data_IF_653756233722
#
_entry.id   IF_653756233722
#
_cell.length_a   1.000
_cell.length_b   1.000
_cell.length_c   1.000
_cell.angle_alpha   90.00
_cell.angle_beta   90.00
_cell.angle_gamma   90.00
#
_symmetry.space_group_name_H-M   'P 1'
#
loop_
_entity.id
_entity.type
_entity.pdbx_description
1 polymer ?
#
# COMPACT_ATOMS: atom_id res chain seq x y z
N UNK A 1 10.25 9.18 36.94
CA UNK A 1 10.93 8.35 36.28
C UNK A 1 10.72 8.36 35.08
N UNK A 2 10.45 9.92 34.17
CA UNK A 2 12.00 10.73 34.00
C UNK A 2 12.95 10.72 33.11
N UNK A 3 13.31 11.54 31.72
CA UNK A 3 13.37 11.67 30.89
C UNK A 3 14.53 10.91 29.73
N UNK A 4 14.28 11.48 29.03
CA UNK A 4 15.13 10.90 27.08
C UNK A 4 14.24 10.80 26.38
N UNK A 5 14.58 11.41 24.94
CA UNK A 5 15.44 11.68 23.66
C UNK A 5 14.49 13.04 23.14
N UNK A 6 14.49 14.21 23.11
CA UNK A 6 14.02 14.72 22.15
C UNK A 6 15.46 16.12 21.44
N UNK A 7 16.07 15.32 20.33
CA UNK A 7 16.71 16.31 19.34
C UNK A 7 16.95 15.91 17.81
N UNK A 8 16.61 17.01 17.02
CA UNK A 8 17.65 16.72 15.77
C UNK A 8 16.29 16.66 14.63
N UNK A 9 15.64 17.08 13.87
CA UNK A 9 15.55 18.14 12.47
C UNK A 9 15.50 19.23 12.48
N UNK A 10 16.71 19.91 12.01
CA UNK A 10 16.51 20.94 11.69
C UNK A 10 17.89 21.15 10.80
N UNK A 11 17.65 21.02 9.69
CA UNK A 11 18.90 21.55 9.27
C UNK A 11 18.17 21.38 7.19
N UNK A 12 18.10 22.12 6.45
CA UNK A 12 17.55 22.70 4.64
C UNK A 12 16.77 23.69 5.12
N UNK A 13 16.58 24.71 4.76
CA UNK A 13 16.07 25.81 4.15
C UNK A 13 16.39 26.64 4.23
N UNK A 14 17.59 28.12 3.62
CA UNK A 14 17.28 29.15 3.40
C UNK A 14 18.18 29.56 2.66
N UNK A 15 17.71 30.12 2.12
CA UNK A 15 18.32 31.38 0.67
C UNK A 15 18.65 30.84 -0.55
N UNK A 16 18.17 31.49 -1.70
CA UNK A 16 17.81 32.81 -1.92
C UNK A 16 17.14 32.93 -3.35
N UNK A 17 16.26 34.28 -3.15
CA UNK A 17 16.00 34.95 -4.41
C UNK A 17 16.79 35.68 -5.35
N UNK A 18 16.62 36.00 -6.24
CA UNK A 18 16.80 36.93 -7.37
C UNK A 18 17.86 37.00 -8.97
N UNK A 19 16.76 36.47 -9.76
CA UNK A 19 16.25 37.70 -10.76
C UNK A 19 17.15 37.55 -12.17
N UNK A 20 16.20 38.27 -13.33
CA UNK A 20 16.84 38.42 -14.55
C UNK A 20 17.20 37.67 -15.41
N UNK A 21 16.60 37.07 -16.69
CA UNK A 21 17.29 37.98 -17.65
C UNK A 21 18.16 37.29 -18.38
N UNK A 22 17.67 37.04 -19.84
CA UNK A 22 18.55 37.28 -21.18
C UNK A 22 19.26 36.57 -21.81
N UNK A 23 18.97 35.45 -22.77
CA UNK A 23 19.33 35.25 -24.25
C UNK A 23 20.92 34.69 -23.98
N UNK A 24 20.90 33.58 -25.27
CA UNK A 24 21.92 32.97 -26.06
C UNK A 24 21.52 33.39 -27.43
N UNK A 25 23.01 33.51 -27.91
CA UNK A 25 22.60 32.80 -29.52
C UNK A 25 24.11 32.17 -29.60
N UNK A 26 24.37 30.77 -30.14
CA UNK A 26 25.42 30.60 -31.13
C UNK A 26 26.39 31.35 -31.23
N UNK A 27 27.63 31.26 -31.45
CA UNK A 27 28.96 30.75 -32.31
C UNK A 27 29.95 30.67 -31.99
N UNK A 28 30.91 29.32 -32.58
CA UNK A 28 31.67 28.63 -33.02
C UNK A 28 33.09 29.42 -32.66
N UNK A 29 34.21 29.19 -32.60
CA UNK A 29 35.24 29.25 -33.18
C UNK A 29 36.12 28.74 -32.27
N UNK A 30 37.52 28.00 -33.08
CA UNK A 30 38.67 27.03 -32.85
C UNK A 30 39.86 27.87 -32.39
N UNK A 31 40.66 27.53 -31.49
CA UNK A 31 41.54 27.68 -30.80
C UNK A 31 42.63 26.77 -30.93
N UNK A 32 43.71 26.97 -31.66
CA UNK A 32 44.74 26.39 -31.63
C UNK A 32 45.92 25.34 -30.59
N UNK A 33 46.85 24.73 -30.72
CA UNK A 33 47.26 23.46 -29.97
C UNK A 33 48.62 24.59 -28.77
N UNK A 34 48.59 24.94 -28.05
CA UNK A 34 49.41 24.90 -26.72
C UNK A 34 49.70 23.97 -26.01
N UNK A 35 50.75 23.81 -25.68
CA UNK A 35 52.20 22.61 -25.04
C UNK A 35 51.93 21.93 -23.99
N UNK A 36 52.25 20.88 -23.64
CA UNK A 36 52.19 20.24 -22.54
C UNK A 36 53.21 20.58 -20.85
N UNK A 37 52.60 20.78 -20.29
CA UNK A 37 53.43 21.11 -18.97
C UNK A 37 53.48 19.69 -17.69
N UNK A 38 54.36 19.65 -17.26
CA UNK A 38 54.37 18.26 -16.76
C UNK A 38 53.65 17.79 -15.41
N UNK A 39 52.69 16.45 -15.40
CA UNK A 39 51.78 15.96 -14.18
C UNK A 39 53.02 15.72 -13.08
N UNK A 40 52.61 16.37 -12.18
CA UNK A 40 53.24 15.69 -10.84
C UNK A 40 52.22 14.74 -10.32
N UNK A 41 52.41 13.16 -10.37
CA UNK A 41 51.94 11.99 -9.65
C UNK A 41 51.76 12.99 -8.39
N UNK A 42 50.84 13.65 -7.97
CA UNK A 42 49.89 12.85 -6.49
C UNK A 42 49.71 11.47 -6.52
N UNK A 43 50.17 10.60 -5.23
CA UNK A 43 49.33 9.15 -5.17
C UNK A 43 48.43 9.55 -5.01
N UNK A 44 47.39 9.05 -6.00
CA UNK A 44 46.14 8.96 -5.69
C UNK A 44 45.96 7.63 -4.37
N UNK A 45 44.99 8.35 -3.20
CA UNK A 45 44.61 7.52 -2.59
C UNK A 45 43.95 6.06 -2.81
N UNK A 46 44.58 4.83 -1.99
CA UNK A 46 43.81 3.66 -2.60
C UNK A 46 42.11 3.97 -2.46
N UNK A 47 41.91 3.67 -3.25
CA UNK A 47 39.90 3.57 -3.76
C UNK A 47 39.87 2.19 -2.83
N UNK A 48 39.00 3.06 -2.02
CA UNK A 48 38.24 2.26 -0.40
C UNK A 48 38.05 0.86 -1.30
N UNK A 49 38.36 -0.06 0.21
CA UNK A 49 37.69 -1.47 -0.69
C UNK A 49 36.11 -1.54 -0.82
N UNK A 50 36.19 -2.22 -2.25
CA UNK A 50 34.26 -2.09 -2.72
C UNK A 50 33.58 -3.27 -1.40
N UNK A 51 34.37 -4.02 -0.94
CA UNK A 51 33.80 -4.38 0.70
C UNK A 51 34.76 -4.79 1.63
N UNK A 52 34.35 -4.67 2.42
CA UNK A 52 34.94 -4.93 3.93
C UNK A 52 34.01 -5.79 4.80
N UNK A 53 34.92 -6.20 5.74
CA UNK A 53 34.01 -7.00 6.79
C UNK A 53 34.14 -7.55 8.14
N UNK A 54 33.94 -7.29 8.97
CA UNK A 54 34.36 -7.82 10.55
C UNK A 54 33.52 -9.00 11.21
N UNK A 55 33.97 -10.03 11.67
CA UNK A 55 33.20 -10.72 12.69
C UNK A 55 32.86 -10.11 14.13
N UNK A 56 31.24 -10.14 14.31
CA UNK A 56 31.26 -9.87 15.80
C UNK A 56 30.65 -11.05 16.44
N UNK A 57 30.43 -11.23 17.52
CA UNK A 57 29.94 -12.27 18.42
C UNK A 57 28.32 -13.34 18.02
N UNK A 58 27.94 -12.34 17.66
CA UNK A 58 26.35 -12.82 17.18
C UNK A 58 26.31 -12.49 15.42
N UNK A 59 26.89 -11.66 14.57
CA UNK A 59 26.92 -11.33 13.40
C UNK A 59 28.20 -10.62 12.78
N UNK A 60 28.01 -10.71 11.32
CA UNK A 60 28.68 -10.02 9.85
C UNK A 60 28.63 -8.89 10.12
N UNK A 61 29.44 -8.44 10.56
CA UNK A 61 29.36 -6.55 9.33
C UNK A 61 30.31 -6.54 8.22
N UNK A 62 29.52 -6.21 7.33
CA UNK A 62 29.85 -6.01 5.86
C UNK A 62 29.38 -4.79 5.57
N UNK A 63 30.58 -3.95 4.79
CA UNK A 63 30.00 -3.48 4.10
C UNK A 63 30.48 -3.22 2.53
N UNK A 64 29.33 -2.80 1.75
CA UNK A 64 29.25 -3.01 0.04
C UNK A 64 28.76 -2.26 -0.80
N UNK A 65 29.60 -1.23 -1.19
CA UNK A 65 29.71 0.56 -2.03
C UNK A 65 28.61 0.92 -0.25
N UNK A 66 27.98 1.67 -0.44
CA UNK A 66 27.55 2.48 0.22
C UNK A 66 27.08 2.24 1.86
N UNK A 67 26.61 0.95 1.58
CA UNK A 67 25.49 0.04 2.45
C UNK A 67 26.76 -0.51 3.42
N UNK A 68 26.55 -0.22 4.91
CA UNK A 68 26.57 -1.05 5.61
C UNK A 68 25.64 -1.87 6.49
N UNK A 69 26.06 -3.13 6.35
CA UNK A 69 24.73 -4.22 6.46
C UNK A 69 25.28 -5.15 8.11
N UNK A 70 24.49 -5.33 9.06
CA UNK A 70 25.02 -6.36 9.99
C UNK A 70 24.35 -7.24 9.98
N UNK A 71 24.86 -8.52 9.61
CA UNK A 71 24.01 -9.37 9.29
C UNK A 71 23.85 -10.50 10.31
N UNK A 72 23.27 -11.07 11.19
CA UNK A 72 22.81 -11.93 12.26
C UNK A 72 23.67 -13.60 11.50
N UNK A 73 23.81 -14.30 12.49
CA UNK A 73 24.80 -15.28 11.99
C UNK A 73 23.50 -16.78 11.43
N UNK A 74 22.21 -16.48 12.62
CA UNK A 74 21.31 -17.33 12.93
C UNK A 74 20.70 -17.40 11.70
N UNK A 75 20.44 -15.85 10.94
CA UNK A 75 20.11 -15.59 10.04
C UNK A 75 20.59 -16.26 8.45
N UNK A 76 21.59 -15.71 8.31
CA UNK A 76 22.73 -16.19 7.70
C UNK A 76 22.81 -17.66 7.28
N UNK A 77 22.60 -18.72 8.16
CA UNK A 77 22.60 -19.54 8.44
C UNK A 77 20.66 -20.10 7.80
N UNK A 78 20.03 -19.59 8.44
CA UNK A 78 18.73 -19.49 8.26
C UNK A 78 18.05 -19.58 6.94
N UNK A 79 18.70 -18.34 6.03
CA UNK A 79 18.27 -18.06 4.74
C UNK A 79 19.17 -18.74 3.51
N UNK A 80 20.11 -19.87 3.85
CA UNK A 80 21.27 -20.49 2.73
C UNK A 80 20.08 -20.77 1.44
N UNK A 81 20.57 -20.45 0.45
CA UNK A 81 20.19 -20.89 -0.87
C UNK A 81 21.02 -22.20 -1.35
N UNK A 82 21.45 -23.07 -0.62
CA UNK A 82 22.27 -23.97 -1.10
C UNK A 82 21.22 -25.47 -1.33
N UNK A 83 21.23 -26.15 -2.62
CA UNK A 83 20.47 -27.37 -2.90
C UNK A 83 19.52 -28.06 -1.34
N UNK A 84 20.43 -27.87 -0.38
CA UNK A 84 20.06 -28.90 0.84
C UNK A 84 19.15 -27.97 1.82
N UNK A 85 18.93 -26.86 1.75
CA UNK A 85 18.65 -25.80 2.45
C UNK A 85 17.00 -24.89 1.30
N UNK A 86 17.45 -24.85 0.25
CA UNK A 86 16.27 -24.36 -0.11
C UNK A 86 15.87 -25.21 -1.76
N UNK A 87 14.53 -25.48 -1.98
CA UNK A 87 14.49 -25.79 -3.46
C UNK A 87 14.22 -24.83 -4.41
N UNK A 88 14.88 -24.71 -5.44
CA UNK A 88 15.15 -23.90 -6.15
C UNK A 88 13.87 -23.86 -7.29
N UNK A 89 13.11 -25.13 -7.20
CA UNK A 89 12.28 -25.49 -8.16
C UNK A 89 10.82 -24.80 -7.84
N UNK A 90 10.83 -25.12 -6.37
CA UNK A 90 9.36 -24.54 -5.77
C UNK A 90 9.26 -23.43 -5.16
N UNK A 91 10.91 -22.50 -5.23
CA UNK A 91 11.31 -21.62 -3.81
C UNK A 91 10.81 -21.43 -2.57
N UNK A 92 11.30 -22.58 -2.01
CA UNK A 92 10.44 -22.71 -0.62
C UNK A 92 11.86 -23.47 -0.09
N UNK A 93 11.96 -22.90 1.24
CA UNK A 93 12.78 -23.25 1.84
C UNK A 93 12.50 -24.51 2.26
N UNK A 94 13.90 -25.44 2.56
CA UNK A 94 13.67 -27.03 2.87
C UNK A 94 14.35 -27.45 4.60
N UNK A 95 15.23 -26.06 4.83
CA UNK A 95 15.97 -26.30 6.22
C UNK A 95 14.92 -25.68 7.25
N UNK A 96 14.75 -27.12 8.05
CA UNK A 96 13.95 -26.49 9.56
C UNK A 96 14.93 -24.88 10.05
N UNK A 97 14.32 -24.07 10.13
CA UNK A 97 14.62 -22.91 11.29
C UNK A 97 14.56 -23.09 12.76
N UNK A 98 14.14 -24.55 13.04
CA UNK A 98 14.21 -24.98 14.29
C UNK A 98 15.26 -25.80 14.85
N UNK A 99 16.01 -26.03 13.94
CA UNK A 99 17.25 -27.00 13.73
C UNK A 99 18.24 -26.34 13.55
N UNK A 100 18.32 -25.10 13.43
CA UNK A 100 19.35 -23.87 13.39
C UNK A 100 19.92 -23.62 15.18
N UNK A 101 21.12 -23.92 15.12
CA UNK A 101 22.01 -23.85 16.32
C UNK A 101 21.74 -22.31 16.77
N UNK A 102 21.03 -21.55 17.99
CA UNK A 102 20.75 -20.16 17.98
C UNK A 102 22.18 -19.98 18.11
N UNK A 103 23.58 -20.06 18.90
CA UNK A 103 24.76 -19.74 19.12
C UNK A 103 26.07 -20.18 17.62
N UNK A 104 25.14 -20.99 16.75
CA UNK A 104 25.95 -20.61 15.10
C UNK A 104 27.06 -19.70 14.43
N UNK A 105 28.53 -19.89 14.73
CA UNK A 105 28.84 -19.39 14.11
C UNK A 105 29.80 -19.74 12.76
N UNK A 106 30.05 -18.84 11.66
CA UNK A 106 31.25 -19.48 10.93
C UNK A 106 32.38 -19.57 11.62
N UNK A 107 33.51 -20.86 10.97
CA UNK A 107 34.75 -21.29 11.08
C UNK A 107 35.27 -20.76 10.50
N UNK A 108 34.97 -20.29 9.42
CA UNK A 108 35.54 -19.21 8.17
C UNK A 108 34.64 -18.34 7.56
N UNK A 109 35.01 -17.39 7.16
CA UNK A 109 34.58 -16.11 6.13
C UNK A 109 35.39 -16.26 5.18
N UNK A 110 35.00 -15.89 3.46
CA UNK A 110 35.29 -15.32 2.64
C UNK A 110 34.73 -14.52 1.81
N UNK A 111 35.03 -13.36 1.24
CA UNK A 111 34.29 -12.55 0.37
C UNK A 111 35.36 -12.45 -0.82
N UNK A 112 34.73 -12.85 -2.13
CA UNK A 112 35.49 -12.24 -2.72
C UNK A 112 34.68 -10.90 -3.76
N UNK A 113 34.65 -10.58 -4.74
CA UNK A 113 34.10 -9.51 -5.67
C UNK A 113 32.44 -9.32 -5.56
N UNK A 114 31.73 -10.70 -5.65
CA UNK A 114 30.50 -10.53 -5.58
C UNK A 114 30.03 -10.86 -4.60
N UNK A 115 30.31 -12.28 -4.30
CA UNK A 115 30.13 -13.43 -3.25
C UNK A 115 30.60 -13.40 -1.75
N UNK A 116 29.67 -13.21 -1.07
CA UNK A 116 29.93 -14.02 0.33
C UNK A 116 30.24 -15.67 0.50
N UNK A 117 30.83 -16.02 1.15
CA UNK A 117 31.16 -17.60 1.87
C UNK A 117 31.12 -17.88 3.24
N UNK A 118 30.54 -18.36 4.02
CA UNK A 118 30.31 -19.06 4.99
C UNK A 118 30.32 -20.63 5.07
N UNK A 119 31.60 -20.85 6.09
CA UNK A 119 31.68 -22.18 6.46
C UNK A 119 31.58 -22.53 7.50
N UNK A 120 30.20 -23.64 8.34
CA UNK A 120 29.64 -23.69 9.38
C UNK A 120 30.24 -24.78 10.18
N UNK A 121 30.01 -24.83 11.39
CA UNK A 121 30.89 -25.87 12.32
C UNK A 121 30.60 -27.47 11.44
N UNK A 122 29.02 -27.45 11.09
CA UNK A 122 29.26 -29.14 10.13
C UNK A 122 30.14 -29.14 9.35
N UNK A 123 31.07 -27.82 8.61
CA UNK A 123 31.69 -28.06 7.54
C UNK A 123 30.26 -27.83 6.24
N UNK A 124 28.92 -27.10 6.47
CA UNK A 124 28.11 -26.78 5.15
C UNK A 124 28.80 -25.46 4.78
N UNK A 125 29.02 -25.41 3.61
CA UNK A 125 29.30 -23.65 3.14
C UNK A 125 28.14 -23.02 2.32
N UNK A 126 27.71 -22.23 3.12
CA UNK A 126 26.75 -21.24 2.61
C UNK A 126 26.93 -20.05 1.32
N UNK A 127 26.59 -19.58 0.27
CA UNK A 127 26.92 -18.82 -0.59
C UNK A 127 26.22 -17.58 -0.59
N UNK A 128 26.18 -16.07 -0.72
CA UNK A 128 24.96 -15.55 -0.73
C UNK A 128 26.02 -14.28 -1.86
N UNK A 129 25.28 -13.70 -3.03
CA UNK A 129 25.59 -12.48 -3.83
C UNK A 129 25.53 -11.56 -2.81
N UNK A 130 26.36 -10.59 -2.88
CA UNK A 130 26.59 -9.13 -2.21
C UNK A 130 25.24 -8.53 -2.16
N UNK A 131 24.77 -8.06 -3.44
CA UNK A 131 23.50 -7.80 -4.36
C UNK A 131 22.64 -8.10 -3.85
N UNK A 132 22.23 -9.58 -3.70
CA UNK A 132 21.33 -10.31 -2.55
C UNK A 132 21.21 -10.15 -0.80
N UNK A 133 22.54 -9.48 -0.63
CA UNK A 133 22.54 -9.46 1.04
C UNK A 133 22.21 -7.67 0.81
N UNK A 134 22.37 -7.05 -0.10
CA UNK A 134 21.65 -5.40 0.19
C UNK A 134 20.48 -5.18 0.08
N UNK A 135 19.83 -6.07 -0.44
CA UNK A 135 18.49 -6.57 -1.01
C UNK A 135 17.47 -6.93 0.29
N UNK A 136 18.03 -7.50 0.75
CA UNK A 136 17.71 -8.41 1.69
C UNK A 136 18.07 -8.16 3.28
N UNK A 137 18.87 -6.91 3.44
CA UNK A 137 19.31 -6.32 4.79
C UNK A 137 18.24 -5.86 5.52
N UNK A 138 18.05 -5.78 6.96
CA UNK A 138 17.27 -5.59 7.58
C UNK A 138 17.71 -3.67 7.81
N UNK A 139 19.02 -3.25 7.34
CA UNK A 139 18.91 -2.09 7.08
C UNK A 139 18.62 -0.93 6.67
N UNK A 140 17.73 -0.06 6.50
CA UNK A 140 17.13 0.83 5.56
C UNK A 140 15.68 0.41 5.81
N UNK A 141 15.11 -0.74 6.18
CA UNK A 141 14.33 -1.80 5.70
C UNK A 141 12.95 -0.66 6.66
N UNK A 142 13.40 0.20 7.91
CA UNK A 142 12.25 0.96 8.28
C UNK A 142 12.07 2.11 7.16
N UNK A 143 13.05 2.65 6.73
CA UNK A 143 12.44 3.48 5.42
C UNK A 143 11.40 3.11 4.06
N UNK A 144 11.59 1.93 3.99
CA UNK A 144 10.88 1.23 2.82
C UNK A 144 10.00 1.12 2.72
N UNK A 145 9.53 1.49 1.79
CA UNK A 145 7.73 1.27 1.65
C UNK A 145 7.10 0.29 0.70
N UNK A 146 6.17 -1.12 1.32
CA UNK A 146 5.78 -1.90 0.67
C UNK A 146 5.13 -1.78 -0.10
N UNK A 147 4.12 -0.76 -0.46
CA UNK A 147 3.19 -0.73 -1.61
C UNK A 147 3.62 1.27 -1.83
N UNK A 148 4.23 1.39 -3.55
CA UNK A 148 4.45 3.44 -3.35
C UNK A 148 3.06 3.26 -3.85
N UNK A 149 2.52 4.79 -3.49
CA UNK A 149 0.91 5.50 -3.45
C UNK A 149 1.56 6.49 -3.69
N UNK A 150 0.35 7.62 -4.37
CA UNK A 150 0.13 8.65 -4.23
C UNK A 150 -0.70 9.36 -3.52
N UNK A 151 -0.70 9.83 -2.26
CA UNK A 151 -1.26 10.21 -1.45
C UNK A 151 -2.25 11.48 -1.99
N UNK A 152 -3.55 11.08 -1.92
CA UNK A 152 -4.16 12.06 -2.87
C UNK A 152 -5.35 13.10 -1.77
N UNK A 153 -5.70 14.36 -2.47
CA UNK A 153 -7.25 15.15 -2.24
C UNK A 153 -7.60 15.42 -3.84
N UNK A 154 -8.74 16.00 -3.73
CA UNK A 154 -9.51 15.95 -5.39
C UNK A 154 -8.71 16.86 -6.27
N UNK A 155 -8.00 18.45 -5.66
CA UNK A 155 -7.04 18.80 -6.43
C UNK A 155 -5.80 18.17 -7.26
N UNK A 156 -4.92 17.01 -6.45
CA UNK A 156 -4.26 16.28 -6.72
C UNK A 156 -4.75 15.57 -7.38
N UNK A 157 -5.68 14.43 -7.50
CA UNK A 157 -6.11 13.81 -8.24
C UNK A 157 -6.40 14.17 -9.63
N UNK A 158 -6.98 15.49 -9.62
CA UNK A 158 -7.43 16.09 -11.19
C UNK A 158 -6.31 16.27 -11.50
N UNK A 159 -5.32 17.02 -10.91
CA UNK A 159 -4.28 17.45 -11.83
C UNK A 159 -3.65 16.14 -12.69
N UNK A 160 -3.69 15.45 -11.90
CA UNK A 160 -2.85 13.80 -12.43
C UNK A 160 -3.75 13.53 -13.59
N UNK A 161 -4.78 14.03 -14.14
CA UNK A 161 -5.37 13.20 -15.07
C UNK A 161 -5.26 11.91 -15.33
N UNK A 162 -5.36 11.02 -15.20
CA UNK A 162 -5.83 9.81 -14.54
C UNK A 162 -6.88 9.17 -15.67
N UNK A 163 -6.57 8.35 -16.61
CA UNK A 163 -7.32 7.72 -17.88
C UNK A 163 -7.65 6.93 -17.26
N UNK A 164 -9.30 6.71 -17.61
CA UNK A 164 -9.78 5.29 -17.51
C UNK A 164 -9.16 4.59 -18.90
N UNK A 165 -9.55 3.58 -18.59
CA UNK A 165 -8.91 1.97 -19.51
C UNK A 165 -10.07 1.72 -20.30
N UNK A 166 -9.54 1.34 -21.21
CA UNK A 166 -10.92 0.78 -22.76
C UNK A 166 -11.35 -0.31 -22.14
N UNK A 167 -12.37 -1.13 -21.91
CA UNK A 167 -12.77 -2.63 -21.45
C UNK A 167 -12.09 -3.38 -22.60
N UNK A 168 -12.01 -3.12 -23.61
CA UNK A 168 -11.32 -4.17 -24.87
C UNK A 168 -10.22 -4.12 -24.54
N UNK A 169 -8.99 -2.76 -24.49
CA UNK A 169 -7.67 -2.90 -24.22
C UNK A 169 -7.75 -4.07 -22.77
N UNK A 170 -8.19 -3.26 -21.57
CA UNK A 170 -8.17 -3.93 -19.82
C UNK A 170 -8.09 -5.52 -20.53
N UNK A 171 -9.26 -6.23 -20.93
CA UNK A 171 -9.09 -7.42 -21.23
C UNK A 171 -8.55 -8.39 -22.00
N UNK A 172 -8.19 -7.72 -23.64
CA UNK A 172 -7.62 -8.32 -24.26
C UNK A 172 -5.89 -8.29 -24.30
N UNK A 173 -5.35 -7.37 -23.77
CA UNK A 173 -4.20 -7.01 -23.73
C UNK A 173 -3.39 -6.87 -22.05
N UNK A 174 -2.06 -7.08 -22.18
CA UNK A 174 -1.08 -6.91 -21.03
C UNK A 174 -1.43 -5.40 -20.56
N UNK A 175 -0.70 -4.70 -22.00
CA UNK A 175 -0.31 -3.85 -21.55
C UNK A 175 -2.04 -2.85 -20.84
N UNK A 176 -2.87 -3.18 -21.45
CA UNK A 176 -3.76 -2.32 -21.13
C UNK A 176 -4.91 -2.70 -19.45
N UNK A 177 -4.43 -3.96 -18.93
CA UNK A 177 -4.14 -4.62 -18.02
C UNK A 177 -3.36 -3.72 -16.93
N UNK A 178 -2.06 -3.65 -17.19
CA UNK A 178 -0.76 -3.02 -16.61
C UNK A 178 -0.87 -1.50 -16.22
N UNK A 179 -1.65 -1.39 -17.30
CA UNK A 179 -1.92 0.52 -17.03
C UNK A 179 -3.11 0.86 -15.88
N UNK A 180 -3.88 -0.57 -16.27
CA UNK A 180 -4.97 -0.23 -14.79
C UNK A 180 -4.82 -0.68 -13.66
N UNK A 181 -3.72 -1.50 -13.41
CA UNK A 181 -3.37 -2.22 -11.98
C UNK A 181 -2.17 -0.70 -11.54
N UNK A 182 -1.28 -0.14 -12.45
CA UNK A 182 -0.76 0.87 -11.99
C UNK A 182 -1.10 2.16 -11.60
N UNK A 183 -2.68 2.45 -12.29
CA UNK A 183 -3.51 3.49 -11.56
C UNK A 183 -4.25 3.38 -10.70
N UNK A 184 -4.66 1.55 -10.34
CA UNK A 184 -5.06 1.05 -9.28
C UNK A 184 -4.11 1.26 -8.27
N UNK A 185 -3.03 0.57 -8.10
CA UNK A 185 -2.42 0.64 -7.13
C UNK A 185 -1.27 2.06 -6.67
N UNK A 186 -1.09 3.03 -7.84
CA UNK A 186 -0.82 4.66 -7.36
C UNK A 186 -1.90 5.30 -6.31
N UNK A 187 -3.26 5.09 -6.90
CA UNK A 187 -4.72 5.78 -6.22
C UNK A 187 -5.71 5.10 -5.76
N UNK A 188 -5.35 3.63 -5.55
CA UNK A 188 -6.70 3.34 -5.12
C UNK A 188 -8.07 3.24 -5.88
N UNK A 189 -7.90 3.92 -6.58
CA UNK A 189 -8.78 3.83 -7.43
C UNK A 189 -8.57 3.96 -8.72
N UNK A 190 -9.62 3.08 -9.76
CA UNK A 190 -9.45 2.99 -11.44
C UNK A 190 -10.38 2.75 -12.03
N UNK A 191 -10.78 3.26 -13.45
CA UNK A 191 -12.15 3.36 -13.89
C UNK A 191 -11.62 2.52 -15.79
N UNK A 192 -12.44 1.54 -15.29
CA UNK A 192 -13.32 0.55 -17.06
C UNK A 192 -13.86 1.44 -18.05
N UNK A 193 -14.20 2.24 -18.99
CA UNK A 193 -15.01 2.42 -19.60
C UNK A 193 -15.35 1.36 -21.33
N UNK A 194 -16.40 2.06 -21.62
CA UNK A 194 -16.86 1.15 -22.82
C UNK A 194 -17.37 0.02 -22.74
N UNK A 195 -17.68 -0.59 -20.98
CA UNK A 195 -18.35 -1.86 -20.76
C UNK A 195 -19.56 -1.86 -21.08
N UNK A 196 -20.22 -3.38 -21.64
CA UNK A 196 -21.85 -3.01 -21.57
C UNK A 196 -22.43 -3.53 -20.71
N UNK A 197 -23.13 -2.28 -20.13
CA UNK A 197 -24.02 -2.02 -18.82
C UNK A 197 -25.31 -3.45 -18.01
N UNK A 198 -24.35 -4.70 -18.72
CA UNK A 198 -24.90 -5.96 -17.55
C UNK A 198 -24.28 -6.44 -16.21
N UNK A 199 -24.81 -7.06 -15.40
CA UNK A 199 -23.69 -7.80 -14.74
C UNK A 199 -23.05 -9.00 -15.09
N UNK A 200 -23.64 -9.64 -16.21
CA UNK A 200 -22.55 -10.42 -16.74
C UNK A 200 -20.83 -9.82 -17.23
N UNK A 201 -21.39 -8.72 -17.85
CA UNK A 201 -20.38 -7.50 -18.49
C UNK A 201 -18.86 -7.86 -17.36
N UNK A 202 -19.68 -6.98 -16.10
CA UNK A 202 -18.84 -6.87 -15.04
C UNK A 202 -17.79 -7.88 -14.06
N UNK A 203 -18.92 -9.00 -14.42
CA UNK A 203 -18.26 -10.03 -13.74
C UNK A 203 -17.15 -10.45 -14.09
N UNK A 204 -17.24 -10.70 -15.87
CA UNK A 204 -15.96 -10.89 -16.58
C UNK A 204 -14.76 -10.45 -16.43
N UNK A 205 -14.76 -8.43 -16.06
CA UNK A 205 -13.59 -7.49 -16.10
C UNK A 205 -13.87 -7.91 -14.84
N UNK A 206 -14.09 -8.62 -13.46
CA UNK A 206 -13.72 -8.38 -12.33
C UNK A 206 -13.13 -9.64 -12.32
N UNK A 207 -13.12 -10.81 -12.60
CA UNK A 207 -12.49 -11.85 -12.98
C UNK A 207 -10.99 -11.88 -13.81
N UNK A 208 -10.89 -10.71 -14.39
CA UNK A 208 -9.53 -10.63 -15.30
C UNK A 208 -8.79 -9.94 -14.43
N UNK A 209 -8.94 -9.93 -13.03
CA UNK A 209 -7.80 -9.47 -12.13
C UNK A 209 -7.78 -10.10 -10.94
N UNK A 210 -8.79 -10.93 -10.32
CA UNK A 210 -8.97 -11.36 -8.86
C UNK A 210 -9.64 -12.14 -9.41
N UNK A 211 -10.15 -12.86 -7.89
CA UNK A 211 -10.72 -14.09 -7.81
C UNK A 211 -11.95 -13.05 -7.44
N UNK A 212 -13.37 -13.37 -7.55
CA UNK A 212 -14.83 -13.02 -6.78
C UNK A 212 -14.55 -13.33 -5.45
N UNK A 213 -14.93 -12.57 -4.86
CA UNK A 213 -14.97 -13.30 -3.19
C UNK A 213 -17.00 -12.92 -3.02
N UNK A 214 -16.93 -14.10 -2.49
CA UNK A 214 -18.40 -14.59 -2.12
C UNK A 214 -18.76 -14.54 -0.89
N UNK A 215 -19.97 -13.36 -0.88
CA UNK A 215 -20.09 -13.22 0.96
C UNK A 215 -21.23 -12.84 1.15
N UNK A 216 -22.08 -12.75 2.37
CA UNK A 216 -23.53 -12.83 2.62
C UNK A 216 -24.45 -12.28 1.50
N UNK A 217 -23.70 -11.49 0.89
CA UNK A 217 -24.57 -9.95 -0.34
C UNK A 217 -24.28 -11.02 -1.43
N UNK A 218 -24.30 -12.60 -1.71
CA UNK A 218 -23.82 -13.32 -3.42
C UNK A 218 -22.24 -13.21 -3.70
N UNK A 219 -22.34 -13.69 -4.79
CA UNK A 219 -20.71 -13.37 -5.63
C UNK A 219 -20.99 -12.27 -6.12
N UNK A 220 -22.21 -11.80 -6.67
CA UNK A 220 -22.09 -10.57 -7.72
C UNK A 220 -23.64 -10.26 -6.96
N UNK A 221 -23.37 -8.82 -6.69
CA UNK A 221 -24.87 -8.03 -5.72
C UNK A 221 -25.56 -7.26 -6.71
N UNK A 222 -26.78 -7.07 -6.92
CA UNK A 222 -27.32 -6.20 -7.86
C UNK A 222 -28.34 -5.20 -6.58
N UNK A 223 -28.48 -3.93 -6.83
CA UNK A 223 -29.63 -3.38 -6.01
C UNK A 223 -29.64 -2.32 -6.94
N UNK A 224 -31.42 -2.09 -6.29
CA UNK A 224 -31.65 -0.81 -6.29
C UNK A 224 -32.47 -0.47 -5.42
N UNK A 225 -32.82 0.43 -5.12
CA UNK A 225 -33.61 1.12 -3.85
C UNK A 225 -34.55 0.99 -3.33
N UNK A 226 -35.19 -0.62 -3.07
CA UNK A 226 -36.21 -1.61 -2.93
C UNK A 226 -36.13 -1.90 -1.72
N UNK A 227 -35.32 -1.80 -0.65
CA UNK A 227 -34.94 -1.88 1.10
C UNK A 227 -35.42 -3.95 1.36
N UNK A 228 -34.70 -4.52 -0.14
CA UNK A 228 -34.36 -6.09 -0.01
C UNK A 228 -33.84 -6.63 0.89
N UNK A 229 -32.60 -5.39 1.54
CA UNK A 229 -31.71 -5.60 2.84
C UNK A 229 -31.72 -4.74 3.98
N UNK A 230 -31.36 -5.14 5.18
CA UNK A 230 -31.21 -4.32 6.24
C UNK A 230 -29.90 -3.52 6.18
N UNK A 231 -29.71 -3.08 5.29
CA UNK A 231 -28.46 -2.32 4.77
C UNK A 231 -28.73 -0.73 4.20
N UNK A 232 -28.36 0.51 4.63
CA UNK A 232 -28.69 1.69 4.40
C UNK A 232 -28.26 1.78 2.87
N UNK A 233 -27.18 0.97 2.53
CA UNK A 233 -27.09 0.73 0.95
C UNK A 233 -28.40 1.26 0.13
N UNK A 234 -29.19 0.17 0.18
CA UNK A 234 -30.63 -0.22 -0.26
C UNK A 234 -31.84 0.92 -0.57
N UNK A 235 -31.07 2.42 0.26
CA UNK A 235 -32.10 3.26 0.37
C UNK A 235 -31.94 4.38 -0.33
N UNK A 236 -32.67 5.64 -0.90
CA UNK A 236 -31.99 6.59 -1.52
C UNK A 236 -31.71 7.58 -1.08
N UNK A 237 -31.29 7.42 0.44
CA UNK A 237 -30.60 8.64 1.59
C UNK A 237 -29.11 9.12 0.88
N UNK A 238 -28.49 9.76 1.32
CA UNK A 238 -26.64 10.15 0.90
C UNK A 238 -26.06 8.94 2.27
N UNK A 239 -25.31 8.39 1.58
CA UNK A 239 -24.19 7.33 1.70
C UNK A 239 -23.28 8.15 2.27
N UNK A 240 -22.88 8.81 3.97
CA UNK A 240 -21.57 8.81 4.27
C UNK A 240 -20.28 8.20 3.95
N UNK A 241 -19.46 8.82 3.68
CA UNK A 241 -17.74 7.73 3.17
C UNK A 241 -17.71 6.81 4.25
N UNK A 242 -17.50 5.88 3.82
CA UNK A 242 -17.53 4.41 4.67
C UNK A 242 -16.16 3.38 3.71
N UNK A 243 -15.32 2.33 4.53
CA UNK A 243 -14.88 1.15 3.82
C UNK A 243 -16.01 0.51 4.18
N UNK A 244 -16.09 -0.53 2.92
CA UNK A 244 -17.28 -1.91 3.52
C UNK A 244 -16.95 -2.97 4.16
N UNK A 245 -17.28 -3.83 4.63
CA UNK A 245 -17.20 -5.04 5.09
C UNK A 245 -16.51 -4.72 6.55
N UNK A 246 -16.57 -3.70 7.29
CA UNK A 246 -15.83 -3.66 8.55
C UNK A 246 -15.52 -4.61 9.52
N UNK A 247 -16.95 -5.23 9.91
CA UNK A 247 -17.56 -6.07 10.67
C UNK A 247 -16.54 -7.42 10.41
N UNK A 248 -16.01 -7.70 8.94
CA UNK A 248 -15.41 -8.79 8.50
C UNK A 248 -14.25 -9.12 9.47
N UNK A 249 -14.07 -10.27 9.98
CA UNK A 249 -12.30 -10.66 10.77
C UNK A 249 -11.22 -10.06 9.15
N UNK A 250 -11.23 -10.32 8.09
CA UNK A 250 -10.64 -10.04 6.80
C UNK A 250 -11.80 -8.92 5.88
N UNK A 251 -11.72 -7.64 6.45
CA UNK A 251 -12.71 -6.80 5.46
C UNK A 251 -12.85 -7.50 3.60
N UNK A 252 -13.22 -6.98 2.69
CA UNK A 252 -13.25 -7.47 1.40
C UNK A 252 -12.07 -6.73 1.06
N UNK A 253 -10.96 -6.73 0.29
CA UNK A 253 -10.16 -5.90 -0.63
C UNK A 253 -10.24 -4.88 -1.56
N UNK A 254 -11.51 -5.45 -2.20
CA UNK A 254 -11.72 -4.21 -3.53
C UNK A 254 -12.93 -4.29 -3.70
N UNK A 255 -13.58 -3.28 -3.77
CA UNK A 255 -15.13 -3.12 -4.50
C UNK A 255 -15.20 -2.78 -5.69
N UNK A 256 -15.74 -3.22 -6.69
CA UNK A 256 -16.76 -2.94 -7.99
C UNK A 256 -17.59 -2.34 -7.93
N UNK A 257 -17.47 -1.03 -8.74
CA UNK A 257 -19.24 -0.46 -8.71
C UNK A 257 -19.67 -0.59 -9.79
N UNK A 258 -20.58 -0.53 -10.77
CA UNK A 258 -21.08 -0.76 -12.54
C UNK A 258 -22.65 -0.22 -12.38
N UNK A 259 -22.90 0.99 -12.87
CA UNK A 259 -23.88 1.72 -13.23
C UNK A 259 -24.35 0.90 -14.21
N UNK A 260 -25.85 0.29 -14.15
CA UNK A 260 -26.45 -0.55 -15.69
C UNK A 260 -27.31 0.75 -15.84
N UNK A 261 -28.30 1.62 -14.60
CA UNK A 261 -29.32 2.50 -15.80
C UNK A 261 -29.19 3.52 -14.43
N UNK A 262 -29.74 4.82 -14.87
CA UNK A 262 -29.92 5.47 -13.87
C UNK A 262 -30.92 6.62 -14.63
N UNK A 263 -32.09 6.74 -14.29
CA UNK A 263 -33.34 7.42 -14.88
C UNK A 263 -33.46 8.54 -13.62
N UNK A 264 -32.87 9.92 -13.65
CA UNK A 264 -32.76 10.72 -12.40
C UNK A 264 -31.74 11.67 -11.77
N UNK A 265 -32.09 12.10 -10.74
CA UNK A 265 -30.75 13.27 -10.97
C UNK A 265 -30.17 12.51 -9.21
N UNK A 266 -28.91 13.29 -8.95
CA UNK A 266 -28.31 13.14 -8.16
C UNK A 266 -27.26 11.53 -8.11
N UNK A 267 -27.09 11.17 -6.96
CA UNK A 267 -26.35 9.58 -7.34
C UNK A 267 -25.11 9.45 -7.32
N UNK A 268 -24.03 10.61 -6.99
CA UNK A 268 -22.60 10.81 -7.48
C UNK A 268 -21.64 9.89 -6.61
N UNK A 269 -20.84 9.64 -7.02
CA UNK A 269 -20.18 8.61 -5.97
C UNK A 269 -19.00 9.55 -5.45
N UNK A 270 -18.97 9.41 -4.03
CA UNK A 270 -18.05 10.27 -3.16
C UNK A 270 -17.08 9.26 -3.31
N UNK A 271 -15.84 9.87 -3.28
CA UNK A 271 -14.16 9.00 -3.31
C UNK A 271 -13.53 9.90 -2.21
N UNK A 272 -13.10 9.41 -1.13
CA UNK A 272 -11.65 9.65 0.07
C UNK A 272 -10.83 8.97 0.05
N UNK A 273 -9.49 9.60 -0.35
CA UNK A 273 -8.21 8.58 -0.32
C UNK A 273 -8.36 9.18 1.59
N UNK A 274 -8.45 7.55 2.50
CA UNK A 274 -8.06 7.60 3.74
C UNK A 274 -7.29 7.66 4.38
N UNK A 275 -5.77 7.51 3.56
CA UNK A 275 -4.79 7.37 3.94
C UNK A 275 -3.99 8.81 3.94
N UNK A 276 -4.77 9.63 2.71
CA UNK A 276 -4.37 11.32 2.66
C UNK A 276 -4.59 11.92 4.26
N UNK A 277 -5.95 11.53 4.12
CA UNK A 277 -6.47 12.25 5.54
C UNK A 277 -5.83 11.56 6.72
N UNK A 278 -5.29 10.40 6.99
CA UNK A 278 -4.97 9.56 8.15
C UNK A 278 -3.39 10.20 8.05
N UNK A 279 -2.79 10.56 7.05
CA UNK A 279 -1.48 11.27 7.08
C UNK A 279 -1.69 12.84 7.24
N UNK A 280 -2.79 13.66 6.78
CA UNK A 280 -3.20 15.07 7.45
C UNK A 280 -3.54 14.57 9.47
N UNK A 281 -3.94 13.85 10.31
CA UNK A 281 -3.86 13.75 11.52
C UNK A 281 -2.69 13.44 12.03
N UNK A 282 -1.98 12.57 11.23
CA UNK A 282 -0.76 12.02 11.47
C UNK A 282 0.43 13.69 12.23
N UNK A 283 0.01 14.83 10.73
CA UNK A 283 1.59 15.61 11.09
C UNK A 283 0.82 16.56 11.94
N UNK A 284 -0.81 16.78 12.00
CA UNK A 284 -1.16 17.92 12.64
C UNK A 284 -1.10 17.33 14.37
N UNK A 285 -1.60 16.02 14.36
CA UNK A 285 -2.05 15.70 15.81
C UNK A 285 -1.50 13.88 15.72
N UNK A 286 -0.29 13.47 16.27
CA UNK A 286 0.28 12.48 16.31
C UNK A 286 -0.38 11.13 17.22
N UNK A 287 -0.70 12.06 18.64
CA UNK A 287 -1.72 10.95 19.47
C UNK A 287 -2.41 10.86 19.00
N UNK A 288 -3.32 11.76 18.18
CA UNK A 288 -4.69 10.68 17.79
C UNK A 288 -3.94 9.95 16.42
N UNK A 289 -3.53 10.01 16.33
CA UNK A 289 -3.08 9.22 14.81
C UNK A 289 -2.94 7.67 15.51
N UNK A 290 -1.98 7.88 16.96
CA UNK A 290 -1.42 6.63 17.47
C UNK A 290 -2.58 5.87 17.55
N UNK A 291 -3.52 6.59 18.85
CA UNK A 291 -5.10 6.23 19.23
C UNK A 291 -5.52 5.11 18.86
N UNK A 292 -5.46 6.20 17.27
CA UNK A 292 -6.52 5.26 16.45
C UNK A 292 -5.93 4.12 15.46
N UNK A 293 -4.79 4.31 15.95
CA UNK A 293 -3.99 2.70 15.26
C UNK A 293 -3.78 1.43 16.25
N UNK A 294 -3.40 2.18 17.44
CA UNK A 294 -3.35 1.12 18.91
C UNK A 294 -4.67 0.71 19.47
N UNK A 295 -5.70 1.47 19.12
CA UNK A 295 -7.16 1.01 20.22
C UNK A 295 -8.19 -0.04 19.00
N UNK A 296 -7.74 -1.07 19.54
CA UNK A 296 -9.02 -2.02 18.59
C UNK A 296 -10.45 -2.05 19.00
N UNK A 297 -11.56 -1.57 17.74
CA UNK A 297 -12.75 -1.35 17.88
C UNK A 297 -13.55 -2.40 17.44
N UNK A 298 -14.78 -2.83 18.37
CA UNK A 298 -16.06 -4.11 17.76
C UNK A 298 -16.95 -3.36 16.00
N UNK A 299 -16.62 -3.71 15.16
CA UNK A 299 -17.14 -3.56 14.23
C UNK A 299 -18.55 -4.59 13.98
N UNK A 300 -20.33 -4.67 13.90
CA UNK A 300 -20.86 -5.50 13.90
C UNK A 300 -22.00 -5.22 12.99
N UNK A 301 -22.53 -6.29 12.60
CA UNK A 301 -23.73 -5.94 11.54
C UNK A 301 -24.31 -7.32 11.93
N UNK A 302 -25.64 -6.95 12.06
CA UNK A 302 -26.85 -8.28 12.45
C UNK A 302 -27.84 -7.99 11.66
N UNK A 303 -28.20 -8.96 10.71
CA UNK A 303 -29.31 -8.90 10.08
C UNK A 303 -29.97 -10.26 10.52
N UNK A 304 -31.60 -10.02 10.19
CA UNK A 304 -32.41 -10.53 10.83
C UNK A 304 -33.95 -10.41 9.64
N UNK A 305 -33.95 -9.97 8.62
CA UNK A 305 -35.19 -9.56 7.80
C UNK A 305 -34.95 -10.40 6.54
N UNK A 306 -36.39 -10.72 6.20
CA UNK A 306 -36.42 -11.50 4.75
C UNK A 306 -35.45 -13.00 4.79
N UNK A 307 -36.03 -13.67 6.00
CA UNK A 307 -35.00 -14.67 6.36
C UNK A 307 -33.30 -15.25 6.15
N UNK A 308 -32.93 -13.45 5.98
CA UNK A 308 -31.62 -13.89 6.24
C UNK A 308 -31.13 -13.62 7.63
N UNK A 309 -30.42 -14.70 8.35
CA UNK A 309 -29.96 -14.35 9.47
C UNK A 309 -28.55 -13.91 9.85
N UNK A 310 -27.86 -13.41 9.81
CA UNK A 310 -26.43 -12.72 10.04
C UNK A 310 -26.27 -12.29 10.99
N UNK A 311 -24.86 -12.57 11.62
CA UNK A 311 -24.47 -11.87 12.78
C UNK A 311 -22.76 -12.14 12.50
N UNK A 312 -22.38 -10.87 12.67
CA UNK A 312 -20.75 -11.05 11.79
C UNK A 312 -20.11 -9.93 13.03
N UNK A 313 -18.87 -10.40 13.73
CA UNK A 313 -17.97 -9.15 14.56
C UNK A 313 -16.94 -9.49 13.75
N UNK A 314 -16.48 -7.97 13.63
CA UNK A 314 -14.23 -7.80 13.23
C UNK A 314 -14.03 -6.91 14.48
N UNK A 315 -13.00 -6.88 14.53
CA UNK A 315 -12.51 -6.33 15.66
C UNK A 315 -10.71 -6.03 15.49
N UNK A 316 -10.40 -4.62 15.66
CA UNK A 316 -9.50 -3.88 14.75
C UNK A 316 -9.59 -2.41 15.04
N UNK A 317 -8.65 -1.85 15.18
CA UNK A 317 -8.21 -0.16 14.71
C UNK A 317 -8.50 0.30 13.63
N UNK A 318 -9.22 1.25 13.98
CA UNK A 318 -9.75 2.44 12.51
C UNK A 318 -7.96 2.31 11.67
N UNK A 319 -7.16 2.95 11.98
CA UNK A 319 -5.60 2.44 11.40
C UNK A 319 -4.90 1.32 11.08
N UNK A 320 -4.94 0.91 10.15
CA UNK A 320 -3.98 -1.21 10.37
C UNK A 320 -2.58 0.08 9.92
N UNK A 321 -1.56 -0.42 10.79
CA UNK A 321 -0.04 0.09 10.35
C UNK A 321 0.66 -0.80 10.40
N UNK A 322 2.24 -1.06 9.43
CA UNK A 322 2.75 -2.27 10.11
C UNK A 322 3.64 -1.82 10.80
N UNK A 323 4.32 -2.97 11.84
CA UNK A 323 4.70 -2.04 13.48
C UNK A 323 6.38 -1.88 13.03
N UNK A 324 7.01 -2.28 12.05
CA UNK A 324 8.23 -1.80 11.65
C UNK A 324 8.28 -0.45 10.97
N UNK A 325 7.77 0.16 10.37
CA UNK A 325 7.59 1.38 9.93
C UNK A 325 6.46 2.61 9.97
N UNK A 326 5.49 1.82 10.72
CA UNK A 326 4.03 2.55 11.09
C UNK A 326 3.59 2.93 9.46
N UNK A 327 3.69 1.97 8.29
CA UNK A 327 3.02 2.19 7.14
C UNK A 327 1.93 1.73 7.29
N UNK A 328 0.50 2.61 7.06
CA UNK A 328 -0.88 2.42 7.12
C UNK A 328 -1.19 1.51 5.74
N UNK A 329 -1.80 0.46 5.96
CA UNK A 329 -2.61 -0.62 5.09
C UNK A 329 -3.63 -1.06 5.11
N UNK A 330 -4.21 -0.58 5.81
CA UNK A 330 -5.78 -0.68 5.86
C UNK A 330 -6.10 -0.06 6.87
N UNK A 331 -7.31 1.00 6.36
CA UNK A 331 -8.97 1.53 7.42
C UNK A 331 -9.49 0.84 7.31
N UNK A 332 -9.90 0.97 8.69
CA UNK A 332 -11.64 0.31 9.20
C UNK A 332 -12.30 1.78 9.69
N UNK A 333 -13.38 1.99 8.60
CA UNK A 333 -13.53 3.26 8.63
C UNK A 333 -14.95 3.45 7.75
N UNK A 334 -16.42 2.63 9.29
CA UNK A 334 -17.82 2.73 8.92
C UNK A 334 -18.28 2.93 9.92
N UNK A 335 -18.79 4.18 10.34
CA UNK A 335 -20.01 4.56 11.08
C UNK A 335 -21.17 3.54 11.42
N UNK A 336 -21.97 3.47 10.30
CA UNK A 336 -22.98 2.80 10.65
C UNK A 336 -22.70 0.97 10.82
N UNK A 337 -21.35 0.29 11.01
CA UNK A 337 -20.89 -0.50 11.76
C UNK A 337 -19.90 -0.99 12.59
N UNK A 338 -19.92 0.35 13.26
CA UNK A 338 -19.13 0.81 14.59
C UNK A 338 -20.09 0.40 15.38
N UNK A 339 -19.73 -0.89 16.59
CA UNK A 339 -20.59 -1.38 17.67
C UNK A 339 -20.50 -0.47 18.85
N UNK A 340 -20.55 -0.93 19.92
CA UNK A 340 -20.85 -0.52 21.11
C UNK A 340 -19.16 -0.52 21.82
N UNK A 341 -18.86 0.57 22.15
CA UNK A 341 -17.50 0.59 22.73
C UNK A 341 -17.30 0.31 24.21
N UNK A 342 -16.96 -1.22 24.32
CA UNK A 342 -16.78 -1.89 25.69
C UNK A 342 -15.74 -2.83 26.02
N UNK A 343 -14.10 -2.39 24.79
CA UNK A 343 -12.96 -2.94 24.94
C UNK A 343 -11.98 -1.93 25.28
N UNK A 344 -12.49 -0.61 25.60
CA UNK A 344 -11.36 0.90 25.41
C UNK A 344 -11.79 1.55 27.22
N UNK A 345 -10.75 1.32 28.42
CA UNK A 345 -10.34 2.07 29.14
C UNK A 345 -11.18 2.86 29.53
N UNK A 346 -11.50 3.52 30.51
CA UNK A 346 -12.85 4.63 30.59
C UNK A 346 -11.57 5.94 30.32
N UNK A 347 -10.36 6.44 30.67
CA UNK A 347 -9.65 7.52 30.76
C UNK A 347 -9.20 7.29 29.17
N UNK A 348 -9.21 6.41 28.51
CA UNK A 348 -8.49 5.87 27.15
C UNK A 348 -9.80 6.53 25.82
N UNK A 349 -11.44 6.30 26.70
CA UNK A 349 -12.22 6.59 25.50
C UNK A 349 -12.87 7.80 24.94
N UNK A 350 -12.47 8.70 25.81
CA UNK A 350 -12.53 10.46 25.87
C UNK A 350 -11.55 10.77 24.24
N UNK A 351 -9.88 10.66 24.96
CA UNK A 351 -9.40 10.23 23.97
C UNK A 351 -9.81 10.27 22.28
N UNK A 352 -10.38 8.93 22.26
CA UNK A 352 -10.56 7.99 21.17
C UNK A 352 -11.14 8.73 20.45
N UNK A 353 -12.84 9.28 21.15
CA UNK A 353 -13.57 10.03 20.52
C UNK A 353 -13.12 11.69 20.01
N UNK A 354 -11.78 12.31 20.64
CA UNK A 354 -11.31 13.31 19.82
C UNK A 354 -10.68 12.81 18.48
N UNK A 355 -9.66 11.93 18.64
CA UNK A 355 -9.01 11.40 17.48
C UNK A 355 -9.78 11.07 16.36
N UNK A 356 -10.67 10.19 16.95
CA UNK A 356 -11.89 10.12 15.70
C UNK A 356 -12.45 11.00 15.11
N UNK A 357 -12.98 11.98 15.89
CA UNK A 357 -13.27 13.35 15.71
C UNK A 357 -12.69 14.05 14.48
N UNK A 358 -11.32 13.91 14.94
CA UNK A 358 -10.24 14.51 13.96
C UNK A 358 -10.63 13.80 12.67
N UNK A 359 -9.92 12.50 12.74
CA UNK A 359 -9.86 12.01 11.19
C UNK A 359 -11.19 12.14 10.88
N UNK A 360 -12.41 12.27 11.20
CA UNK A 360 -13.77 12.54 10.55
C UNK A 360 -14.16 13.65 10.11
N UNK A 361 -13.15 14.78 10.54
CA UNK A 361 -13.28 16.04 10.30
C UNK A 361 -12.25 16.12 9.03
N UNK A 362 -11.11 15.06 8.63
CA UNK A 362 -9.69 15.51 7.88
C UNK A 362 -10.55 14.58 6.98
N UNK A 363 -11.71 13.72 6.98
CA UNK A 363 -12.47 12.82 5.72
C UNK A 363 -13.38 13.86 5.74
N UNK A 364 -14.20 14.74 5.96
CA UNK A 364 -15.01 15.57 5.44
C UNK A 364 -14.69 16.96 5.21
N UNK A 365 -13.24 16.90 4.98
CA UNK A 365 -12.96 18.57 4.11
C UNK A 365 -13.57 18.53 2.83
N UNK A 366 -13.97 19.07 2.27
CA UNK A 366 -14.17 19.53 0.97
C UNK A 366 -13.36 19.46 0.10
N UNK A 367 -12.10 19.84 0.30
CA UNK A 367 -10.90 19.64 -0.45
C UNK A 367 -10.40 18.23 -0.81
N UNK A 368 -10.63 17.38 0.09
CA UNK A 368 -10.35 15.97 0.32
C UNK A 368 -11.78 15.00 -0.79
N UNK A 369 -12.69 15.65 -1.19
CA UNK A 369 -13.97 14.79 -1.71
C UNK A 369 -13.78 14.89 -3.07
N UNK A 370 -13.47 13.51 -3.58
CA UNK A 370 -13.75 13.70 -5.05
C UNK A 370 -15.15 13.20 -5.65
N UNK A 371 -15.70 13.80 -6.27
CA UNK A 371 -17.57 13.61 -6.51
C UNK A 371 -17.24 13.21 -8.27
N UNK A 372 -17.48 11.94 -8.20
CA UNK A 372 -17.94 11.12 -9.87
C UNK A 372 -19.14 11.10 -10.01
N UNK A 373 -19.62 11.22 -11.36
CA UNK A 373 -20.80 10.45 -11.73
C UNK A 373 -20.77 8.83 -12.88
N UNK A 374 -20.95 8.16 -12.25
CA UNK A 374 -21.20 6.74 -12.83
C UNK A 374 -22.03 6.81 -13.62
N UNK A 375 -21.68 6.36 -15.12
CA UNK A 375 -23.32 6.14 -16.23
C UNK A 375 -23.00 4.89 -16.47
N UNK A 376 -23.79 4.39 -16.93
CA UNK A 376 -23.76 3.58 -18.01
C UNK A 376 -22.55 3.32 -18.68
N UNK A 377 -21.96 2.32 -18.94
CA UNK A 377 -20.52 2.08 -19.87
C UNK A 377 -19.44 2.24 -18.86
N UNK A 378 -19.73 2.41 -17.44
CA UNK A 378 -18.30 2.97 -16.72
C UNK A 378 -18.35 1.83 -15.29
N UNK A 379 -17.18 1.48 -15.40
CA UNK A 379 -16.92 0.80 -14.01
C UNK A 379 -15.70 0.86 -13.49
N UNK A 380 -16.38 1.10 -11.87
CA UNK A 380 -15.06 1.60 -10.84
C UNK A 380 -14.70 0.72 -10.12
N UNK A 381 -13.68 0.23 -9.78
CA UNK A 381 -12.93 -0.54 -8.76
C UNK A 381 -12.17 0.45 -7.62
N UNK A 382 -12.43 0.29 -6.56
CA UNK A 382 -11.89 1.22 -5.17
C UNK A 382 -11.15 -0.21 -4.09
N UNK A 383 -9.84 0.24 -3.67
CA UNK A 383 -9.40 -0.04 -2.49
C UNK A 383 -9.98 0.28 -1.64
N UNK A 384 -10.91 -0.02 -1.26
CA UNK A 384 -11.81 -0.44 0.21
C UNK A 384 -10.82 -0.87 1.40
N UNK A 385 -9.51 -0.77 1.08
CA UNK A 385 -8.90 -0.76 1.97
C UNK A 385 -8.36 0.50 3.09
N UNK A 386 -8.29 1.31 1.62
CA UNK A 386 -7.94 2.87 1.87
C UNK A 386 -8.67 3.86 0.97
N UNK A 387 -9.36 3.49 0.38
CA UNK A 387 -10.38 4.94 -0.34
C UNK A 387 -11.48 4.71 0.25
N UNK A 388 -12.06 5.61 1.20
CA UNK A 388 -13.45 5.65 1.46
C UNK A 388 -13.95 6.60 0.31
N UNK A 389 -15.72 5.45 0.02
CA UNK A 389 -16.70 5.98 -0.51
C UNK A 389 -17.73 5.94 0.14
N UNK A 390 -18.77 6.83 -1.01
CA UNK A 390 -20.16 7.04 -0.02
C UNK A 390 -20.94 7.62 -1.44
N UNK A 391 -22.27 8.30 -1.41
CA UNK A 391 -22.79 8.61 -2.17
C UNK A 391 -23.74 9.45 -1.96
N UNK A 392 -23.96 10.77 -2.98
CA UNK A 392 -25.14 11.21 -2.91
C UNK A 392 -26.53 11.35 -2.42
N UNK A 393 -27.66 11.47 -2.03
CA UNK A 393 -28.91 11.29 -2.47
C UNK A 393 -29.40 11.51 -3.63
N UNK A 394 -30.51 10.95 -4.10
CA UNK A 394 -30.77 10.91 -5.65
C UNK A 394 -32.76 10.26 -5.61
N UNK A 395 -32.50 10.57 -6.99
CA UNK A 395 -34.17 10.70 -6.89
C UNK A 395 -34.48 10.00 -8.66
N UNK A 396 -35.55 9.26 -8.82
CA UNK A 396 -35.94 8.52 -10.02
C UNK A 396 -35.32 6.73 -9.54
N UNK A 397 -35.25 6.34 -10.80
CA UNK A 397 -34.07 4.98 -10.79
C UNK A 397 -32.60 4.98 -11.19
N UNK A 398 -32.47 3.89 -10.10
CA UNK A 398 -30.70 3.82 -10.51
C UNK A 398 -30.58 2.52 -9.77
N UNK A 399 -29.96 1.62 -10.71
CA UNK A 399 -29.11 0.58 -10.52
C UNK A 399 -27.63 0.03 -10.51
N UNK A 400 -27.34 -0.14 -9.79
CA UNK A 400 -25.82 -0.45 -9.83
C UNK A 400 -25.80 -2.23 -9.57
N UNK A 401 -24.48 -2.83 -10.49
CA UNK A 401 -24.22 -4.09 -10.25
C UNK A 401 -22.82 -3.90 -9.52
N UNK A 402 -22.09 -4.61 -8.78
CA UNK A 402 -21.17 -5.00 -8.39
C UNK A 402 -20.19 -6.36 -7.53
N UNK A 403 -19.21 -6.34 -7.26
CA UNK A 403 -18.84 -6.84 -6.51
C UNK A 403 -17.66 -6.77 -5.55
N UNK A 404 -17.17 -8.06 -4.52
CA UNK A 404 -15.79 -7.68 -3.48
C UNK A 404 -14.87 -8.49 -4.33
N UNK A 405 -13.68 -8.08 -4.53
CA UNK A 405 -12.08 -9.26 -4.88
C UNK A 405 -11.80 -8.89 -3.73
N UNK A 406 -10.61 -10.24 -3.46
CA UNK A 406 -9.17 -10.12 -2.84
C UNK A 406 -8.22 -9.66 -3.13
N UNK A 407 -7.47 -9.03 -2.25
CA UNK A 407 -6.48 -7.99 -2.61
C UNK A 407 -4.82 -8.51 -3.29
N UNK A 408 -4.88 -9.97 -2.59
CA UNK A 408 -3.74 -11.17 -2.99
C UNK A 408 -3.83 -11.52 -4.46
N UNK A 409 -4.87 -11.49 -5.12
CA UNK A 409 -4.94 -12.26 -6.55
C UNK A 409 -4.75 -10.87 -7.31
N UNK A 410 -4.49 -9.64 -7.20
CA UNK A 410 -4.71 -8.51 -7.70
C UNK A 410 -3.06 -7.79 -7.73
N UNK A 411 -2.57 -8.05 -6.56
CA UNK A 411 -0.76 -7.65 -6.09
C UNK A 411 -0.28 -8.72 -7.10
N UNK A 412 -0.76 -10.19 -6.96
CA UNK A 412 0.16 -10.80 -7.50
C UNK A 412 -0.25 -10.98 -8.89
N UNK A 413 -1.40 -10.56 -9.59
CA UNK A 413 -0.75 -10.18 -11.15
C UNK A 413 -0.58 -8.93 -11.69
N UNK A 414 -0.32 -8.34 -10.40
CA UNK A 414 0.40 -6.69 -10.57
C UNK A 414 2.00 -7.25 -10.62
N UNK A 415 2.29 -7.92 -9.87
CA UNK A 415 3.94 -8.41 -9.30
C UNK A 415 4.59 -9.02 -10.93
N UNK A 416 3.85 -10.21 -11.27
CA UNK A 416 3.61 -10.97 -12.74
C UNK A 416 3.66 -9.75 -13.87
N UNK A 417 3.26 -8.90 -14.40
CA UNK A 417 3.15 -7.83 -14.76
C UNK A 417 4.67 -6.57 -15.16
N UNK A 418 5.15 -6.88 -13.61
CA UNK A 418 6.63 -6.42 -13.05
C UNK A 418 6.23 -4.87 -12.48
N UNK A 419 5.27 -4.73 -11.72
CA UNK A 419 4.63 -3.65 -11.38
C UNK A 419 5.59 -3.94 -9.72
N UNK A 420 5.72 -2.95 -8.98
CA UNK A 420 5.96 -2.80 -7.82
C UNK A 420 4.56 -2.24 -6.89
N UNK A 421 4.29 -3.86 -6.37
CA UNK A 421 2.71 -4.13 -5.51
C UNK A 421 2.89 -5.15 -3.82
#
# INVERSE_FOLDING_TARGET
>A
MAMMWCQRLAWLLRGQRGSTGRRWPWLSQDLGPVPAAPVRCCPTAPAAPRCAWQLHQDHLELRYGSTLMRLDFVWLRDHCRSASCYNAKTNQRSLDTASVDLAIRPQAVRVDETTLFLTWPDGHVTRYGLEWLVRNSYEGQKQQVMHPRILWNAEIYRQAQVPSVDCRSFLETDEGLKEFLQNFLLYGIAFVENVTPTKEDTEILAERISIIRETIYGRMWYFTSDFSRGDTAYTKLALDRHTDTTYFQEPCGIQVFHCLKHEGTGGRTLLVDGFHAAEQVLRRAPEHFELLAKVPLKHEYVESVGGCHNHMIGVGPVLNVYPWNNELYLIRYNNYDRAVINTVPHDVVRRWYHAHRALTAELRRPDNELWVKLKPGKALFVDNWRVLHGREAFTGYRQLCGCYLTRDDVLNTARLLGLQA
#
